data_IF_915966872167
#
_entry.id   IF_915966872167
#
_cell.length_a   1.000
_cell.length_b   1.000
_cell.length_c   1.000
_cell.angle_alpha   90.00
_cell.angle_beta   90.00
_cell.angle_gamma   90.00
#
_symmetry.space_group_name_H-M   'P 1'
#
loop_
_entity.id
_entity.type
_entity.pdbx_description
1 polymer ?
#
# COMPACT_ATOMS: atom_id res chain seq x y z
N UNK A 1 43.77 -32.57 -22.97
CA UNK A 1 43.14 -31.62 -22.26
C UNK A 1 41.49 -31.56 -22.22
N UNK A 2 40.76 -32.06 -22.74
CA UNK A 2 39.58 -32.50 -23.41
C UNK A 2 38.10 -31.55 -22.35
N UNK A 3 37.47 -30.90 -23.54
CA UNK A 3 36.11 -30.74 -23.48
C UNK A 3 35.19 -31.21 -22.23
N UNK A 4 34.63 -30.48 -21.39
CA UNK A 4 33.31 -30.58 -21.04
C UNK A 4 32.04 -29.65 -21.93
N UNK A 5 31.47 -30.98 -22.65
CA UNK A 5 30.19 -30.48 -23.49
C UNK A 5 28.95 -30.94 -22.25
N UNK A 6 28.29 -29.36 -21.62
CA UNK A 6 27.12 -30.05 -20.81
C UNK A 6 25.43 -30.00 -21.41
N UNK A 7 25.47 -31.11 -21.68
CA UNK A 7 23.88 -31.20 -22.77
C UNK A 7 22.98 -30.35 -22.75
N UNK A 8 22.62 -29.50 -23.41
CA UNK A 8 21.22 -28.71 -23.12
C UNK A 8 19.83 -30.53 -23.22
N UNK A 9 19.50 -30.80 -22.40
CA UNK A 9 18.16 -31.78 -21.36
C UNK A 9 17.41 -30.77 -21.70
N UNK A 10 16.79 -30.87 -23.32
CA UNK A 10 15.39 -30.60 -23.08
C UNK A 10 14.11 -31.46 -22.39
N UNK A 11 13.56 -30.66 -21.32
CA UNK A 11 12.38 -31.22 -20.53
C UNK A 11 11.83 -32.17 -21.36
N UNK A 12 11.70 -33.43 -20.62
CA UNK A 12 10.52 -34.44 -21.28
C UNK A 12 8.99 -34.21 -21.40
N UNK A 13 8.16 -33.94 -22.17
CA UNK A 13 6.79 -33.50 -22.33
C UNK A 13 6.13 -34.75 -21.26
N UNK A 14 6.44 -34.30 -20.10
CA UNK A 14 5.33 -34.27 -18.56
C UNK A 14 3.31 -34.50 -19.11
N UNK A 15 2.72 -35.00 -19.39
CA UNK A 15 1.34 -35.13 -19.93
C UNK A 15 0.80 -33.86 -18.82
N UNK A 16 -0.28 -33.10 -19.57
CA UNK A 16 -1.16 -32.06 -18.89
C UNK A 16 -1.63 -33.06 -17.45
N UNK A 17 -1.43 -32.53 -16.31
CA UNK A 17 -1.96 -33.39 -15.22
C UNK A 17 -3.82 -32.98 -15.47
N UNK A 18 -4.90 -33.84 -15.52
CA UNK A 18 -5.86 -33.68 -14.99
C UNK A 18 -6.10 -32.16 -14.18
N UNK A 19 -7.46 -31.77 -14.93
CA UNK A 19 -7.80 -30.25 -14.48
C UNK A 19 -8.42 -31.07 -12.90
N UNK A 20 -7.70 -31.19 -12.35
CA UNK A 20 -7.92 -31.31 -10.65
C UNK A 20 -8.31 -29.49 -9.79
N UNK A 21 -8.56 -29.25 -9.32
CA UNK A 21 -9.08 -27.84 -8.43
C UNK A 21 -7.50 -27.52 -7.44
N UNK A 22 -7.25 -26.54 -8.31
CA UNK A 22 -5.91 -26.25 -7.12
C UNK A 22 -5.79 -26.06 -5.97
N UNK A 23 -5.14 -26.68 -5.27
CA UNK A 23 -5.18 -26.77 -3.39
C UNK A 23 -4.95 -25.54 -3.34
N UNK A 24 -5.94 -24.82 -1.40
CA UNK A 24 -5.37 -23.66 -1.14
C UNK A 24 -4.17 -23.39 -1.34
N UNK A 25 -2.59 -24.07 -0.81
CA UNK A 25 -1.76 -23.90 -1.43
C UNK A 25 -0.93 -23.53 -2.49
N UNK A 26 -1.74 -24.03 -3.58
CA UNK A 26 -1.37 -23.40 -4.74
C UNK A 26 -2.27 -22.10 -5.35
N UNK A 27 -3.21 -22.17 -4.40
CA UNK A 27 -3.35 -20.40 -5.49
C UNK A 27 -2.98 -19.75 -4.05
N UNK A 28 -2.38 -19.56 -2.94
CA UNK A 28 -1.59 -18.83 -1.99
C UNK A 28 -0.38 -18.57 -2.30
N UNK A 29 -0.13 -19.60 -3.37
CA UNK A 29 1.63 -19.33 -4.17
C UNK A 29 1.40 -18.46 -5.33
N UNK A 30 0.34 -19.27 -5.86
CA UNK A 30 -0.26 -18.18 -7.69
C UNK A 30 -0.29 -16.68 -6.86
N UNK A 31 -1.36 -16.26 -5.69
CA UNK A 31 -2.11 -15.22 -5.67
C UNK A 31 -1.82 -15.04 -3.52
N UNK A 32 -0.49 -14.48 -3.64
CA UNK A 32 0.10 -14.17 -2.54
C UNK A 32 -0.89 -13.06 -1.76
N UNK A 33 -1.39 -13.39 -0.56
CA UNK A 33 -2.18 -12.65 0.11
C UNK A 33 -1.55 -11.09 0.46
N UNK A 34 -2.16 -10.05 0.33
CA UNK A 34 -2.05 -8.87 0.41
C UNK A 34 -1.49 -8.35 1.77
N UNK A 35 0.29 -7.95 1.90
CA UNK A 35 1.03 -7.48 2.74
C UNK A 35 0.18 -6.71 4.09
N UNK A 36 0.52 -7.21 5.25
CA UNK A 36 -0.21 -6.69 6.36
C UNK A 36 -0.73 -5.22 6.79
N UNK A 37 0.82 -4.26 6.98
CA UNK A 37 0.54 -3.11 6.63
C UNK A 37 -0.22 -2.41 5.76
N UNK A 38 0.06 -2.50 4.38
CA UNK A 38 -0.59 -2.39 3.06
C UNK A 38 -2.03 -2.32 3.23
N UNK A 39 -2.25 -4.01 3.71
CA UNK A 39 -3.71 -3.55 3.63
C UNK A 39 -4.46 -2.70 4.83
N UNK A 40 -3.69 -2.89 6.14
CA UNK A 40 -4.18 -2.06 7.38
C UNK A 40 -3.96 -0.40 6.73
N UNK A 41 -3.85 0.01 5.76
CA UNK A 41 -3.51 1.57 5.11
C UNK A 41 -4.29 1.80 4.56
N UNK A 42 -4.71 0.37 3.43
CA UNK A 42 -5.99 0.73 2.75
C UNK A 42 -7.31 0.92 3.57
N UNK A 43 -7.03 -0.11 4.40
CA UNK A 43 -8.41 -0.17 5.33
C UNK A 43 -8.56 1.28 5.93
N UNK A 44 -7.55 1.48 6.75
CA UNK A 44 -7.87 2.84 7.45
C UNK A 44 -8.37 4.34 6.60
N UNK A 45 -7.65 4.02 5.42
CA UNK A 45 -8.50 5.12 4.27
C UNK A 45 -9.71 5.12 3.93
N UNK A 46 -9.79 3.72 3.50
CA UNK A 46 -10.85 3.61 3.11
C UNK A 46 -12.24 3.97 4.01
N UNK A 47 -12.13 3.29 5.58
CA UNK A 47 -12.67 3.57 6.66
C UNK A 47 -12.62 5.08 7.21
N UNK A 48 -11.78 6.08 7.05
CA UNK A 48 -11.38 7.55 7.23
C UNK A 48 -13.04 8.47 6.33
N UNK A 49 -12.70 7.48 4.82
CA UNK A 49 -13.22 8.59 4.40
C UNK A 49 -14.48 8.34 4.04
N UNK A 50 -15.04 7.43 4.43
CA UNK A 50 -16.45 6.57 4.64
C UNK A 50 -17.41 7.56 5.45
N UNK A 51 -16.32 7.15 7.25
CA UNK A 51 -16.52 8.09 8.27
C UNK A 51 -16.55 9.82 7.67
N UNK A 52 -15.94 10.56 7.06
CA UNK A 52 -16.31 11.94 6.63
C UNK A 52 -17.75 12.40 5.66
N UNK A 53 -17.33 11.26 5.10
CA UNK A 53 -18.78 10.93 3.82
C UNK A 53 -19.79 10.87 4.80
N UNK A 54 -20.24 10.38 5.87
CA UNK A 54 -21.35 10.47 6.79
C UNK A 54 -21.16 11.75 8.15
N UNK A 55 -19.90 12.08 8.69
CA UNK A 55 -20.32 13.29 9.45
C UNK A 55 -19.13 14.17 9.10
N UNK A 56 -19.13 14.80 7.82
CA UNK A 56 -18.18 15.97 7.42
C UNK A 56 -17.83 16.71 7.97
N UNK A 57 -18.74 17.47 9.19
CA UNK A 57 -18.00 18.39 10.30
C UNK A 57 -16.78 17.70 10.84
N UNK A 58 -16.78 16.86 10.63
CA UNK A 58 -14.90 16.15 11.62
C UNK A 58 -13.90 16.40 10.68
N UNK A 59 -14.08 16.36 8.99
CA UNK A 59 -12.99 16.19 8.27
C UNK A 59 -11.75 17.64 9.00
N UNK A 60 -12.52 18.70 8.83
CA UNK A 60 -11.36 19.99 9.60
C UNK A 60 -10.33 19.83 10.64
N UNK A 61 -11.17 18.54 11.46
CA UNK A 61 -10.35 18.63 12.33
C UNK A 61 -9.03 17.91 12.44
N UNK A 62 -8.96 17.07 11.17
CA UNK A 62 -7.85 16.25 10.63
C UNK A 62 -6.98 16.76 9.82
N UNK A 63 -8.21 17.41 9.04
CA UNK A 63 -6.81 18.01 7.49
C UNK A 63 -5.84 19.16 8.12
N UNK A 64 -4.47 19.31 7.61
CA UNK A 64 -3.30 19.95 7.53
C UNK A 64 -3.40 21.30 7.41
N UNK A 65 -4.17 22.19 8.46
CA UNK A 65 -3.88 23.33 8.32
C UNK A 65 -2.65 24.31 8.56
N UNK A 66 -2.93 25.81 8.01
CA UNK A 66 -1.67 26.07 7.51
C UNK A 66 -1.05 26.69 9.30
N UNK A 67 -0.10 27.28 9.76
CA UNK A 67 0.56 27.40 10.96
C UNK A 67 -0.34 28.62 11.45
N UNK A 68 -0.12 30.02 10.58
CA UNK A 68 -1.30 31.19 10.55
C UNK A 68 -2.60 30.91 10.62
N UNK A 69 -3.34 30.02 10.88
CA UNK A 69 -5.08 30.09 10.39
C UNK A 69 -5.45 29.81 11.73
N UNK A 70 -4.78 29.30 13.49
CA UNK A 70 -5.32 29.45 13.97
C UNK A 70 -6.05 28.13 14.62
N UNK A 71 -6.06 27.49 13.69
CA UNK A 71 -6.74 25.83 13.26
C UNK A 71 -5.88 25.06 13.27
N UNK A 72 -4.39 24.73 14.09
CA UNK A 72 -3.22 23.80 13.29
C UNK A 72 -3.49 22.98 14.92
N UNK A 73 -3.43 21.92 14.46
CA UNK A 73 -3.34 20.88 15.79
C UNK A 73 -2.19 19.97 15.46
N UNK A 74 -1.86 19.37 16.60
CA UNK A 74 -0.21 18.37 15.92
C UNK A 74 -0.02 17.51 15.76
N UNK A 75 -1.50 16.84 16.24
CA UNK A 75 -1.73 15.40 14.96
C UNK A 75 -2.46 15.87 13.44
N UNK A 76 -2.68 16.59 12.77
CA UNK A 76 -2.80 17.22 11.61
C UNK A 76 -1.23 16.29 10.93
N UNK A 77 -0.14 16.89 11.33
CA UNK A 77 0.96 16.12 10.80
C UNK A 77 0.71 14.95 10.24
N UNK A 78 -0.01 13.84 10.82
CA UNK A 78 -0.02 12.63 10.24
C UNK A 78 -1.74 12.29 9.60
N UNK A 79 -2.88 12.54 10.55
CA UNK A 79 -4.23 12.51 10.27
C UNK A 79 -4.68 12.68 9.06
N UNK A 80 -3.61 13.79 8.36
CA UNK A 80 -3.85 14.29 6.81
C UNK A 80 -3.69 13.21 5.97
N UNK A 81 -2.70 11.80 5.93
CA UNK A 81 -2.26 11.50 5.03
C UNK A 81 -3.37 10.40 4.66
N UNK A 82 -4.44 10.26 5.57
CA UNK A 82 -5.77 9.32 5.49
C UNK A 82 -6.86 10.45 5.07
N UNK A 83 -6.97 11.38 4.87
CA UNK A 83 -7.69 12.32 3.84
C UNK A 83 -8.15 12.28 2.90
N UNK A 84 -8.99 12.14 1.94
CA UNK A 84 -8.99 12.31 0.56
C UNK A 84 -10.59 12.77 0.02
N UNK A 85 -10.02 13.94 -0.36
CA UNK A 85 -11.23 14.96 -0.92
C UNK A 85 -12.39 14.21 -1.88
N UNK A 86 -12.38 13.36 -2.83
CA UNK A 86 -13.12 12.71 -3.61
C UNK A 86 -13.47 11.09 -4.06
N UNK A 87 -14.15 10.44 -4.02
CA UNK A 87 -13.75 8.91 -4.67
C UNK A 87 -12.87 8.99 -5.80
N UNK A 88 -12.89 9.31 -6.29
CA UNK A 88 -11.42 9.65 -7.79
C UNK A 88 -10.20 9.31 -6.69
N UNK A 89 -10.30 10.61 -6.04
CA UNK A 89 -8.92 10.32 -5.50
C UNK A 89 -8.58 9.00 -4.74
N UNK A 90 -9.77 9.08 -3.92
CA UNK A 90 -9.40 7.80 -2.92
C UNK A 90 -8.60 6.59 -4.19
N UNK A 91 -9.92 6.41 -4.92
CA UNK A 91 -9.34 5.07 -6.11
C UNK A 91 -8.24 5.08 -6.65
N UNK A 92 -7.50 5.89 -7.09
CA UNK A 92 -6.47 6.08 -7.52
C UNK A 92 -5.29 5.74 -6.71
N UNK A 93 -5.59 6.57 -5.59
CA UNK A 93 -4.08 6.46 -3.68
C UNK A 93 -4.03 5.10 -3.87
N UNK A 94 -5.55 4.68 -3.48
CA UNK A 94 -5.45 3.00 -3.38
C UNK A 94 -5.26 2.05 -4.24
N UNK A 95 -5.32 2.22 -5.62
CA UNK A 95 -5.10 1.39 -6.95
C UNK A 95 -3.00 1.63 -6.51
N UNK A 96 -2.33 2.63 -6.70
CA UNK A 96 -1.18 3.13 -6.33
C UNK A 96 -0.35 2.12 -5.24
N UNK A 97 -1.17 2.41 -4.02
CA UNK A 97 -1.21 1.67 -2.88
C UNK A 97 -0.74 0.07 -2.72
N UNK A 98 -1.91 -0.15 -3.59
CA UNK A 98 -2.43 -1.96 -3.88
C UNK A 98 -1.07 -2.29 -4.84
N UNK A 99 -0.26 -1.53 -5.60
CA UNK A 99 0.27 -2.10 -7.01
C UNK A 99 1.57 -1.82 -6.20
N UNK A 100 1.87 -0.75 -5.74
CA UNK A 100 3.28 -0.45 -5.58
C UNK A 100 3.66 -0.86 -3.95
N UNK A 101 2.53 -0.29 -2.77
CA UNK A 101 3.34 -0.25 -1.35
C UNK A 101 3.14 -2.08 -1.43
N UNK A 102 1.87 -2.49 -1.97
CA UNK A 102 2.37 -4.47 -1.86
C UNK A 102 3.43 -5.01 -1.84
N UNK A 103 4.46 -4.34 -3.01
CA UNK A 103 5.29 -4.76 -3.58
C UNK A 103 6.96 -4.24 -2.33
N UNK A 104 6.44 -3.43 -2.16
CA UNK A 104 8.00 -2.57 -1.49
C UNK A 104 7.70 -2.78 -0.04
N UNK A 105 6.29 -3.45 0.48
CA UNK A 105 6.31 -4.10 1.72
C UNK A 105 6.79 -5.79 1.69
N UNK A 106 6.83 -6.22 0.53
CA UNK A 106 7.51 -7.38 0.50
C UNK A 106 9.20 -7.50 0.05
N UNK A 107 9.28 -6.30 -0.19
CA UNK A 107 10.94 -6.27 -0.99
C UNK A 107 11.67 -5.61 0.71
N UNK A 108 10.84 -4.67 1.18
CA UNK A 108 11.51 -3.96 2.47
C UNK A 108 11.25 -4.69 3.97
N UNK A 109 10.11 -5.60 4.01
CA UNK A 109 9.65 -6.04 5.23
C UNK A 109 8.77 -4.73 5.58
N UNK A 110 7.53 -5.58 6.79
CA UNK A 110 6.92 -4.46 7.53
C UNK A 110 7.49 -3.44 8.12
N UNK A 111 8.44 -3.28 8.97
CA UNK A 111 8.48 -2.58 10.07
C UNK A 111 9.31 -1.35 9.02
N UNK A 112 10.26 -1.34 8.00
CA UNK A 112 11.12 -0.77 7.06
C UNK A 112 9.87 0.26 6.05
N UNK A 113 8.91 -0.67 6.01
CA UNK A 113 8.27 -0.04 4.87
C UNK A 113 7.07 0.95 5.97
N UNK A 114 7.36 0.64 6.80
CA UNK A 114 6.15 1.84 7.96
C UNK A 114 6.85 2.62 8.21
N UNK A 115 8.27 2.55 8.54
CA UNK A 115 9.06 4.03 8.59
C UNK A 115 9.14 4.66 7.45
N UNK A 116 8.76 4.33 6.05
CA UNK A 116 9.19 5.32 5.17
C UNK A 116 7.81 5.79 5.10
N UNK A 117 6.74 5.43 4.81
CA UNK A 117 5.39 5.70 5.16
C UNK A 117 5.13 7.19 5.92
N UNK A 118 5.56 6.84 7.32
CA UNK A 118 5.68 7.94 8.63
C UNK A 118 6.44 8.82 7.89
N UNK A 119 7.44 8.59 7.94
CA UNK A 119 8.78 9.62 7.05
C UNK A 119 8.64 10.71 5.73
N UNK A 120 8.16 9.83 4.99
CA UNK A 120 7.53 10.42 3.86
C UNK A 120 5.86 11.39 4.40
N UNK A 121 5.21 10.90 4.68
CA UNK A 121 4.61 12.02 5.40
C UNK A 121 4.83 13.15 6.61
N UNK A 122 5.85 12.63 7.00
CA UNK A 122 5.93 14.09 7.94
C UNK A 122 6.71 14.82 7.12
N UNK A 123 7.43 14.39 6.22
CA UNK A 123 8.31 15.60 4.90
C UNK A 123 7.37 16.18 4.29
N UNK A 124 6.28 15.40 3.64
CA UNK A 124 5.34 16.37 2.61
C UNK A 124 4.38 17.22 3.64
N UNK A 125 4.17 16.92 4.84
CA UNK A 125 3.53 17.98 6.24
C UNK A 125 4.29 19.07 6.17
N UNK A 126 5.81 18.60 6.33
CA UNK A 126 7.04 19.62 6.59
C UNK A 126 7.06 20.58 5.21
N UNK A 127 7.05 20.23 3.97
CA UNK A 127 6.85 21.14 2.80
C UNK A 127 5.55 21.73 2.85
N UNK A 128 4.24 21.30 3.04
CA UNK A 128 3.16 22.25 2.80
C UNK A 128 3.04 23.26 4.11
N UNK A 129 3.66 23.03 5.31
CA UNK A 129 3.60 23.68 6.17
C UNK A 129 4.62 25.12 5.45
N UNK A 130 5.42 24.66 5.07
CA UNK A 130 6.54 25.95 4.83
C UNK A 130 6.44 26.75 3.14
N UNK A 131 5.75 26.09 2.61
CA UNK A 131 5.45 26.80 1.13
C UNK A 131 3.92 26.77 0.48
#
# INVERSE_FOLDING_TARGET
MPLFCVAYTAPTSTALPGAGAASRRDLDALMPPLPSVTKAFLLACVGVFCLFELFPGLAPWFELWPLSSGFFMPWQLLSYAFLHGSFTHLLFNMLGLWMFGGELERVWGPKRYTQILVASTLSAALVQLLF
#
